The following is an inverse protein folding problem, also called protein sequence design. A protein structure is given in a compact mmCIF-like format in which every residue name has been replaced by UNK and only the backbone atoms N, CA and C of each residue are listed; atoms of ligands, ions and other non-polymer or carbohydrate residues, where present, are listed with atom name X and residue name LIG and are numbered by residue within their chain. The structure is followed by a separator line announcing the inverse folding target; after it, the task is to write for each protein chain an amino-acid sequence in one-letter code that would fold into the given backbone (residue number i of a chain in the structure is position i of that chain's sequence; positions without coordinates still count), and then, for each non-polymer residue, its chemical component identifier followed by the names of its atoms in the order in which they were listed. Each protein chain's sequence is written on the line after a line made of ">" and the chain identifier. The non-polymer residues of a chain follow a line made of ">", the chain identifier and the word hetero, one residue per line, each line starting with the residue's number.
data_IF_688435345428
#
_entry.id   IF_688435345428
#
_cell.length_a   1.000
_cell.length_b   1.000
_cell.length_c   1.000
_cell.angle_alpha   90.00
_cell.angle_beta   90.00
_cell.angle_gamma   90.00
#
_symmetry.space_group_name_H-M   'P 1'
#
loop_
_entity.id
_entity.type
_entity.pdbx_description
1 polymer ?
#
# COMPACT_ATOMS: atom_id res chain seq x y z
N UNK A 1 25.32 10.65 -32.94
CA UNK A 1 24.40 11.03 -31.87
C UNK A 1 24.20 9.72 -30.85
N UNK A 2 24.46 9.65 -29.93
CA UNK A 2 24.18 8.19 -29.10
C UNK A 2 23.08 9.31 -27.91
N UNK A 3 21.86 9.04 -28.23
CA UNK A 3 20.92 9.45 -26.99
C UNK A 3 21.19 8.42 -25.93
N UNK A 4 21.34 9.10 -24.81
CA UNK A 4 21.46 8.66 -23.65
C UNK A 4 20.27 8.23 -22.90
N UNK A 5 19.43 7.28 -23.12
CA UNK A 5 18.01 6.90 -22.53
C UNK A 5 17.96 6.63 -21.14
N UNK A 6 17.77 7.58 -20.49
CA UNK A 6 17.40 7.85 -18.78
C UNK A 6 16.92 6.63 -18.60
N UNK A 7 17.46 5.52 -18.06
CA UNK A 7 16.94 4.36 -17.22
C UNK A 7 16.38 5.42 -16.13
N UNK A 8 15.83 5.75 -16.09
CA UNK A 8 14.50 6.30 -14.61
C UNK A 8 14.52 4.97 -14.09
N UNK A 9 15.39 4.72 -13.09
CA UNK A 9 15.59 3.58 -12.06
C UNK A 9 14.03 3.94 -11.52
N UNK A 10 13.00 2.99 -11.16
CA UNK A 10 12.05 2.90 -10.79
C UNK A 10 11.70 3.35 -9.57
N UNK A 11 11.64 4.58 -9.12
CA UNK A 11 11.70 4.89 -7.63
C UNK A 11 10.79 4.02 -7.04
N UNK A 12 10.77 3.35 -6.01
CA UNK A 12 10.42 2.45 -5.30
C UNK A 12 8.94 3.63 -4.38
N UNK A 13 7.63 3.23 -4.71
CA UNK A 13 6.98 4.13 -3.96
C UNK A 13 7.28 4.34 -2.68
N UNK A 14 6.97 5.77 -1.60
CA UNK A 14 6.94 5.69 -0.18
C UNK A 14 5.85 5.75 0.02
N UNK A 15 5.98 5.49 1.42
CA UNK A 15 5.00 5.02 2.30
C UNK A 15 3.60 6.12 2.30
N UNK A 16 2.73 6.29 1.92
CA UNK A 16 2.34 7.60 2.32
C UNK A 16 2.13 7.93 3.28
N UNK A 17 2.01 7.55 4.68
CA UNK A 17 2.38 7.69 6.01
C UNK A 17 3.90 8.42 6.52
N UNK A 18 4.40 7.54 5.68
CA UNK A 18 5.62 7.19 6.42
C UNK A 18 7.03 7.78 5.01
N UNK A 19 7.18 9.44 4.91
CA UNK A 19 7.87 9.78 4.30
C UNK A 19 9.82 9.02 3.96
N UNK A 20 9.81 8.37 4.79
CA UNK A 20 11.28 8.32 5.68
C UNK A 20 11.71 6.23 5.05
N UNK A 21 10.08 5.71 5.15
CA UNK A 21 10.11 4.51 4.71
C UNK A 21 9.26 3.99 2.75
N UNK A 22 10.24 2.94 2.78
CA UNK A 22 9.51 2.59 1.45
C UNK A 22 8.11 1.88 1.64
N UNK A 23 7.65 1.73 0.25
CA UNK A 23 6.28 1.42 0.55
C UNK A 23 6.69 -0.34 0.08
N UNK A 24 5.90 -1.50 1.13
CA UNK A 24 6.11 -2.60 0.74
C UNK A 24 4.56 -3.16 0.13
N UNK A 25 3.88 -2.48 0.35
CA UNK A 25 2.20 -2.70 -0.20
C UNK A 25 1.52 -2.01 -0.34
N UNK A 26 0.39 -2.03 -1.32
CA UNK A 26 -0.15 -0.98 -1.62
C UNK A 26 -1.98 -1.55 -1.00
N UNK A 27 -2.43 -0.95 -0.67
CA UNK A 27 -3.69 -0.77 -0.55
C UNK A 27 -4.67 -1.53 -1.11
N UNK A 28 -5.45 -2.79 -1.34
CA UNK A 28 -6.73 -2.80 -2.30
C UNK A 28 -7.93 -2.38 -2.15
N UNK A 29 -8.36 -1.68 -1.24
CA UNK A 29 -9.45 -0.40 -1.57
C UNK A 29 -8.93 0.91 -2.39
N UNK A 30 -7.95 1.50 -1.51
CA UNK A 30 -7.58 2.76 -1.63
C UNK A 30 -6.14 3.15 -3.03
N UNK A 31 -5.55 1.79 -3.31
CA UNK A 31 -4.58 1.90 -4.24
C UNK A 31 -3.06 2.34 -3.54
N UNK A 32 -2.98 2.78 -2.47
CA UNK A 32 -2.28 3.62 -1.99
C UNK A 32 -1.15 3.23 -1.67
N UNK A 33 0.13 3.65 -1.69
CA UNK A 33 1.09 2.67 -1.44
C UNK A 33 1.28 2.59 0.32
N UNK A 34 1.86 1.77 0.64
CA UNK A 34 1.67 1.96 2.16
C UNK A 34 3.10 0.38 2.73
N UNK A 35 4.15 1.23 3.86
CA UNK A 35 4.81 0.18 5.06
C UNK A 35 4.03 -1.03 5.28
N UNK A 36 4.97 -1.95 6.01
CA UNK A 36 4.22 -3.40 6.70
C UNK A 36 3.93 -2.96 8.14
N UNK A 37 4.00 -1.41 8.22
CA UNK A 37 3.48 -1.00 9.65
C UNK A 37 2.03 -0.22 9.41
N UNK A 38 1.79 -0.08 8.31
CA UNK A 38 1.15 1.00 7.95
C UNK A 38 -0.42 -0.16 7.41
N UNK A 39 -0.04 -0.97 6.68
CA UNK A 39 -0.74 -2.12 6.54
C UNK A 39 -1.22 -2.68 7.84
N UNK A 40 -2.89 -3.17 7.38
CA UNK A 40 -3.42 -4.06 8.94
C UNK A 40 -4.28 -5.41 7.68
N UNK A 41 -3.33 -6.21 7.61
CA UNK A 41 -4.11 -7.07 6.38
C UNK A 41 -4.20 -8.39 6.92
N UNK A 42 -6.00 -8.11 7.46
CA UNK A 42 -6.65 -8.92 7.80
C UNK A 42 -7.94 -9.69 7.30
N UNK A 43 -7.66 -10.33 6.54
CA UNK A 43 -9.10 -10.59 5.36
C UNK A 43 -8.79 -10.88 4.15
N UNK A 44 -8.67 -12.18 3.86
CA UNK A 44 -9.00 -13.21 2.65
C UNK A 44 -7.58 -12.67 1.64
N UNK A 45 -6.62 -13.08 2.23
CA UNK A 45 -5.26 -12.82 1.40
C UNK A 45 -5.44 -11.01 0.52
N UNK A 46 -6.23 -10.13 1.18
CA UNK A 46 -5.97 -8.64 0.81
C UNK A 46 -5.43 -7.54 2.11
N UNK A 47 -4.72 -6.89 1.09
CA UNK A 47 -3.56 -6.22 1.84
C UNK A 47 -4.91 -4.42 2.21
N UNK A 48 -4.98 -3.96 3.49
CA UNK A 48 -5.62 -2.95 3.82
C UNK A 48 -5.19 -1.89 4.75
N UNK A 49 -5.06 -0.69 4.40
CA UNK A 49 -4.11 0.26 5.03
C UNK A 49 -5.25 0.23 6.41
N UNK A 50 -4.65 0.88 7.05
CA UNK A 50 -5.42 1.30 8.95
C UNK A 50 -6.85 1.64 8.32
N UNK A 51 -6.61 2.71 7.40
CA UNK A 51 -8.16 3.84 7.20
C UNK A 51 -9.27 3.02 6.21
N UNK A 52 -8.93 1.79 5.75
CA UNK A 52 -9.68 1.31 5.05
C UNK A 52 -10.35 -0.23 5.70
N UNK A 53 -9.28 -0.42 6.83
CA UNK A 53 -9.69 -1.86 7.26
C UNK A 53 -11.25 -1.49 8.44
N UNK A 54 -10.95 -0.39 8.60
CA UNK A 54 -12.94 -0.21 9.16
C UNK A 54 -13.57 -0.34 8.64
N UNK A 55 -13.78 -0.66 7.10
CA UNK A 55 -15.03 -1.06 6.62
C UNK A 55 -15.42 -2.34 6.74
N UNK A 56 -14.43 -3.11 5.81
CA UNK A 56 -14.26 -4.58 6.52
C UNK A 56 -14.59 -5.41 7.73
N UNK A 57 -14.17 -5.04 8.69
CA UNK A 57 -14.61 -5.27 9.93
C UNK A 57 -16.16 -5.44 10.56
N UNK A 58 -16.66 -4.27 10.05
CA UNK A 58 -18.18 -4.08 10.46
C UNK A 58 -19.25 -5.46 9.96
N UNK A 59 -18.99 -6.00 8.71
CA UNK A 59 -19.76 -6.43 7.92
C UNK A 59 -19.79 -8.51 8.67
N UNK A 60 -19.26 -8.93 9.58
CA UNK A 60 -18.37 -9.98 9.85
C UNK A 60 -19.35 -10.06 11.16
N UNK A 61 -19.94 -9.17 12.22
CA UNK A 61 -20.21 -9.25 13.20
C UNK A 61 -22.23 -9.45 13.35
N UNK A 62 -22.44 -9.64 11.99
CA UNK A 62 -23.92 -9.78 11.77
C UNK A 62 -24.31 -10.72 11.27
N UNK A 63 -23.60 -11.89 11.73
CA UNK A 63 -24.56 -13.60 11.72
C UNK A 63 -25.00 -13.73 13.33
#
# INVERSE_FOLDING_TARGET
>A
MHKFEHKEKPQKPKCRNHSDQEATYRCDNCGKPYCKRCVKGQGYGRVFCAECEVLVADFLDLI
#
